data_IF_481199616190
#
_entry.id   IF_481199616190
#
_cell.length_a   1.000
_cell.length_b   1.000
_cell.length_c   1.000
_cell.angle_alpha   90.00
_cell.angle_beta   90.00
_cell.angle_gamma   90.00
#
_symmetry.space_group_name_H-M   'P 1'
#
loop_
_entity.id
_entity.type
_entity.pdbx_description
1 polymer ?
#
# COMPACT_ATOMS: atom_id res chain seq x y z
N UNK A 1 -54.56 -36.35 12.17
CA UNK A 1 -53.23 -35.69 12.21
C UNK A 1 -53.22 -34.20 11.92
N UNK A 2 -52.54 -33.36 12.14
CA UNK A 2 -51.79 -32.02 10.98
C UNK A 2 -50.23 -32.25 11.13
N UNK A 3 -50.14 -32.30 9.89
CA UNK A 3 -48.15 -32.11 9.58
C UNK A 3 -47.79 -31.25 9.82
N UNK A 4 -47.45 -31.00 10.95
CA UNK A 4 -46.17 -29.64 11.25
C UNK A 4 -44.68 -29.81 10.32
N UNK A 5 -44.56 -28.72 9.78
CA UNK A 5 -43.58 -28.63 8.94
C UNK A 5 -42.34 -27.73 9.37
N UNK A 6 -41.58 -28.21 10.42
CA UNK A 6 -40.33 -27.45 10.86
C UNK A 6 -39.72 -27.03 9.63
N UNK A 7 -39.89 -25.75 9.17
CA UNK A 7 -39.19 -25.13 8.44
C UNK A 7 -37.14 -24.52 8.85
N UNK A 8 -36.62 -25.60 8.92
CA UNK A 8 -35.26 -24.82 9.23
C UNK A 8 -34.78 -24.31 8.16
N UNK A 9 -34.28 -22.92 8.58
CA UNK A 9 -33.67 -21.48 8.14
C UNK A 9 -32.56 -21.24 8.00
N UNK A 10 -31.51 -22.43 7.38
CA UNK A 10 -30.10 -22.23 7.15
C UNK A 10 -29.34 -20.61 7.03
N UNK A 11 -29.37 -20.07 8.11
CA UNK A 11 -28.71 -18.73 7.78
C UNK A 11 -27.58 -18.99 7.05
N UNK A 12 -27.12 -19.24 5.86
CA UNK A 12 -25.54 -19.21 5.16
C UNK A 12 -25.34 -17.56 5.50
N UNK A 13 -24.12 -18.16 6.17
CA UNK A 13 -23.26 -17.12 6.56
C UNK A 13 -22.38 -16.62 5.47
N UNK A 14 -22.36 -15.83 5.08
CA UNK A 14 -21.48 -15.31 3.63
C UNK A 14 -20.45 -14.81 4.59
N UNK A 15 -18.92 -15.50 4.42
CA UNK A 15 -17.83 -15.04 4.94
C UNK A 15 -17.22 -14.31 3.71
N UNK A 16 -17.14 -13.08 3.66
CA UNK A 16 -17.22 -12.06 2.98
C UNK A 16 -15.42 -12.51 2.79
N UNK A 17 -14.95 -12.48 1.58
CA UNK A 17 -13.39 -13.09 1.19
C UNK A 17 -13.23 -11.90 0.62
N UNK A 18 -11.92 -11.19 1.55
CA UNK A 18 -11.46 -9.91 1.48
C UNK A 18 -10.06 -10.02 1.66
N UNK A 19 -9.40 -8.99 0.63
CA UNK A 19 -8.18 -8.99 0.27
C UNK A 19 -7.16 -8.26 0.24
N UNK A 20 -5.80 -8.34 0.33
CA UNK A 20 -4.28 -7.62 0.55
C UNK A 20 -3.92 -7.74 -0.98
N UNK A 21 -3.14 -6.72 -1.74
CA UNK A 21 -2.97 -6.67 -2.65
C UNK A 21 -1.67 -7.04 -3.49
N UNK A 22 -1.59 -7.59 -4.78
CA UNK A 22 -0.13 -7.43 -5.51
C UNK A 22 -0.49 -6.87 -6.83
N UNK A 23 -0.22 -5.53 -7.16
CA UNK A 23 0.14 -4.92 -7.91
C UNK A 23 0.94 -4.89 -8.95
N UNK A 24 -0.06 -5.25 -10.49
CA UNK A 24 1.05 -5.72 -11.48
C UNK A 24 0.54 -4.65 -12.74
N UNK A 25 1.93 -4.71 -13.72
CA UNK A 25 1.21 -3.97 -15.04
C UNK A 25 0.16 -4.83 -15.94
N UNK A 26 -0.72 -3.76 -16.21
CA UNK A 26 -2.03 -4.76 -16.88
C UNK A 26 -1.75 -5.67 -17.97
N UNK A 27 -0.48 -5.39 -18.13
CA UNK A 27 0.01 -6.56 -19.58
C UNK A 27 -0.02 -7.96 -18.64
N UNK A 28 0.37 -7.71 -17.74
CA UNK A 28 0.62 -8.89 -16.64
C UNK A 28 -0.56 -9.19 -15.63
N UNK A 29 -2.23 -8.81 -16.27
CA UNK A 29 -3.03 -9.37 -15.99
C UNK A 29 -3.33 -10.26 -16.68
N UNK A 30 -4.54 -11.34 -16.36
CA UNK A 30 -4.81 -11.98 -16.95
C UNK A 30 -6.29 -11.76 -17.35
N UNK A 31 -6.85 -12.60 -18.21
CA UNK A 31 -8.25 -11.96 -18.95
C UNK A 31 -9.04 -12.01 -18.45
N UNK A 32 -9.21 -12.73 -16.92
CA UNK A 32 -10.11 -12.58 -15.77
C UNK A 32 -10.28 -11.37 -14.93
N UNK A 33 -9.04 -11.13 -14.66
CA UNK A 33 -8.42 -9.93 -13.95
C UNK A 33 -8.97 -8.64 -14.57
N UNK A 34 -8.47 -8.48 -16.05
CA UNK A 34 -8.90 -7.59 -16.62
C UNK A 34 -10.71 -7.00 -16.99
N UNK A 35 -11.32 -8.60 -17.14
CA UNK A 35 -12.91 -8.64 -17.35
C UNK A 35 -13.55 -8.14 -15.72
N UNK A 36 -13.07 -8.30 -14.90
CA UNK A 36 -13.44 -8.75 -13.11
C UNK A 36 -13.00 -6.91 -12.98
N UNK A 37 -12.06 -6.57 -13.43
CA UNK A 37 -11.91 -5.02 -12.86
C UNK A 37 -12.53 -4.20 -13.43
N UNK A 38 -13.22 -4.63 -14.73
CA UNK A 38 -14.30 -3.45 -15.25
C UNK A 38 -15.52 -3.41 -14.75
N UNK A 39 -15.97 -5.03 -14.69
CA UNK A 39 -17.50 -4.71 -13.85
C UNK A 39 -17.31 -3.91 -12.93
N UNK A 40 -15.96 -4.08 -11.80
CA UNK A 40 -16.27 -3.93 -10.71
C UNK A 40 -15.82 -2.13 -10.90
N UNK A 41 -15.18 -1.86 -11.90
CA UNK A 41 -15.55 -0.34 -12.10
C UNK A 41 -16.71 0.33 -12.58
N UNK A 42 -17.95 -0.52 -13.55
CA UNK A 42 -18.93 -0.29 -13.31
C UNK A 42 -19.60 -0.37 -12.35
N UNK A 43 -19.94 -1.68 -11.27
CA UNK A 43 -20.24 -1.49 -9.98
C UNK A 43 -20.52 -0.50 -8.95
N UNK A 44 -18.99 -0.43 -8.77
CA UNK A 44 -18.68 0.94 -7.90
C UNK A 44 -19.05 2.27 -8.34
N UNK A 45 -19.60 2.61 -9.86
CA UNK A 45 -19.92 3.61 -10.23
C UNK A 45 -21.31 3.52 -9.99
N UNK A 46 -21.88 2.24 -9.97
CA UNK A 46 -23.88 2.00 -9.88
C UNK A 46 -24.16 2.65 -8.59
N UNK A 47 -24.20 3.44 -7.75
CA UNK A 47 -24.49 3.74 -6.53
C UNK A 47 -24.53 4.90 -6.14
N UNK A 48 -23.48 4.92 -4.74
CA UNK A 48 -23.22 5.79 -4.70
C UNK A 48 -22.06 6.19 -5.62
N UNK A 49 -21.55 7.50 -6.47
CA UNK A 49 -20.39 6.98 -7.59
C UNK A 49 -19.45 7.40 -7.52
N UNK A 50 -18.85 6.43 -6.79
CA UNK A 50 -17.11 6.72 -5.84
C UNK A 50 -16.33 7.25 -6.80
N UNK A 51 -16.40 7.01 -8.34
CA UNK A 51 -15.64 7.30 -8.98
C UNK A 51 -16.03 8.95 -9.52
N UNK A 52 -16.97 9.86 -9.26
CA UNK A 52 -17.39 11.01 -8.91
C UNK A 52 -17.25 11.65 -7.66
N UNK A 53 -17.42 11.05 -6.55
CA UNK A 53 -16.92 11.90 -5.53
C UNK A 53 -15.44 12.03 -5.11
N UNK A 54 -14.33 10.57 -5.51
CA UNK A 54 -13.24 10.92 -5.45
C UNK A 54 -13.01 12.08 -6.60
N UNK A 55 -12.95 12.27 -7.57
CA UNK A 55 -13.06 12.91 -8.54
C UNK A 55 -13.34 14.32 -7.86
N UNK A 56 -14.41 14.39 -7.22
CA UNK A 56 -14.58 16.13 -6.85
C UNK A 56 -14.03 16.15 -5.46
N UNK A 57 -13.68 15.45 -4.32
CA UNK A 57 -12.69 15.73 -3.62
C UNK A 57 -11.35 16.34 -4.06
N UNK A 58 -10.93 15.47 -4.90
CA UNK A 58 -9.70 15.86 -5.61
C UNK A 58 -9.74 17.23 -6.14
N UNK A 59 -10.97 17.33 -7.06
CA UNK A 59 -10.88 18.65 -7.82
C UNK A 59 -11.19 19.31 -6.37
N UNK A 60 -11.56 19.32 -5.57
CA UNK A 60 -11.84 20.81 -4.67
C UNK A 60 -10.62 20.96 -3.46
N UNK A 61 -9.45 19.86 -3.55
CA UNK A 61 -8.16 19.99 -2.57
C UNK A 61 -7.28 19.85 -3.90
N UNK A 62 -7.36 20.31 -5.42
CA UNK A 62 -6.15 19.80 -6.35
C UNK A 62 -5.30 20.16 -5.98
N UNK A 63 -5.24 22.38 -6.28
CA UNK A 63 -4.68 22.84 -5.86
C UNK A 63 -5.17 24.60 -6.23
N UNK A 64 -5.28 25.46 -5.32
CA UNK A 64 -5.85 26.39 -5.40
C UNK A 64 -4.80 27.80 -4.85
N UNK A 65 -4.18 28.45 -4.77
CA UNK A 65 -3.07 29.21 -4.30
C UNK A 65 -4.23 30.81 -4.09
N UNK A 66 -5.32 30.84 -4.86
CA UNK A 66 -6.03 31.98 -4.45
C UNK A 66 -7.07 31.83 -3.77
N UNK A 67 -6.58 30.79 -2.74
CA UNK A 67 -7.81 30.96 -1.24
C UNK A 67 -7.51 31.45 -0.24
N UNK A 68 -8.41 31.70 0.48
CA UNK A 68 -7.91 33.06 1.64
C UNK A 68 -7.72 32.21 2.78
N UNK A 69 -7.31 31.43 2.39
CA UNK A 69 -6.84 30.20 3.81
C UNK A 69 -5.94 29.84 3.68
N UNK A 70 -4.92 30.12 4.38
CA UNK A 70 -2.72 29.44 3.77
C UNK A 70 -3.03 28.10 4.45
N UNK A 71 -3.85 27.68 5.47
CA UNK A 71 -3.89 26.61 6.00
C UNK A 71 -4.71 25.57 5.46
N UNK A 72 -5.30 25.83 4.22
CA UNK A 72 -5.89 24.73 3.19
C UNK A 72 -4.98 23.44 2.97
N UNK A 73 -5.34 22.14 2.28
CA UNK A 73 -4.56 21.26 2.12
C UNK A 73 -4.49 21.42 0.59
N UNK A 74 -3.30 21.61 -0.52
CA UNK A 74 -3.33 21.27 -1.64
C UNK A 74 -2.84 20.02 -1.79
N UNK A 75 -3.45 18.77 -2.77
CA UNK A 75 -2.85 17.95 -2.88
C UNK A 75 -1.62 17.80 -4.24
N UNK A 76 -1.87 18.57 -4.68
CA UNK A 76 -0.61 19.27 -6.02
C UNK A 76 0.25 20.33 -6.12
N UNK A 77 0.99 19.89 -6.41
CA UNK A 77 2.50 21.21 -6.82
C UNK A 77 2.57 21.94 -5.70
N UNK A 78 2.73 21.33 -4.16
CA UNK A 78 3.77 21.75 -3.04
C UNK A 78 5.08 21.81 -3.87
N UNK A 79 6.26 22.16 -2.86
CA UNK A 79 7.60 21.99 -3.25
C UNK A 79 7.92 23.33 -4.64
N UNK A 80 9.01 23.68 -4.78
CA UNK A 80 9.73 23.20 -3.98
C UNK A 80 10.18 24.55 -3.15
N UNK A 81 9.02 25.52 -2.61
CA UNK A 81 9.50 26.55 -1.95
C UNK A 81 8.61 26.04 -0.32
N UNK A 82 7.67 25.31 -0.69
CA UNK A 82 6.61 24.75 0.72
C UNK A 82 6.76 23.12 0.99
N UNK A 83 8.06 23.11 1.73
CA UNK A 83 8.22 21.21 2.04
C UNK A 83 7.08 20.74 3.57
N UNK A 84 6.42 22.13 3.95
CA UNK A 84 5.64 21.86 5.35
C UNK A 84 4.17 21.70 4.50
N UNK A 85 3.97 21.44 3.40
CA UNK A 85 2.97 21.31 2.23
C UNK A 85 2.95 19.83 1.69
N UNK A 86 4.38 19.46 1.86
CA UNK A 86 4.22 17.98 0.73
C UNK A 86 3.35 17.03 1.30
N UNK A 87 2.38 16.47 0.43
CA UNK A 87 1.56 15.48 0.29
C UNK A 87 1.33 14.58 -0.52
N UNK A 88 1.79 15.02 -1.99
CA UNK A 88 1.24 14.44 -2.76
C UNK A 88 1.41 12.69 -3.49
N UNK A 89 2.55 12.30 -3.39
CA UNK A 89 2.69 10.58 -2.86
C UNK A 89 2.27 10.03 -1.77
N UNK A 90 2.03 10.19 -0.74
CA UNK A 90 1.32 9.72 0.13
C UNK A 90 0.11 9.60 0.17
N UNK A 91 -0.62 10.86 -0.74
CA UNK A 91 -1.89 11.19 -0.74
C UNK A 91 -2.44 10.44 -2.00
N UNK A 92 -2.13 10.16 -2.28
CA UNK A 92 -1.86 9.31 -3.94
C UNK A 92 -2.30 7.54 -4.15
N UNK A 93 -0.82 7.17 -3.37
CA UNK A 93 -0.41 6.06 -2.54
C UNK A 93 -1.99 5.59 -2.12
N UNK A 94 -2.96 6.15 -1.06
CA UNK A 94 -4.05 6.50 -0.08
C UNK A 94 -5.40 6.39 -1.04
N UNK A 95 -4.80 6.86 -1.60
CA UNK A 95 -6.15 6.93 -3.21
C UNK A 95 -6.52 5.82 -3.71
N UNK A 96 -5.38 5.56 -4.47
CA UNK A 96 -5.58 3.70 -4.88
C UNK A 96 -5.32 3.08 -3.83
N UNK A 97 -4.97 3.15 -2.82
CA UNK A 97 -5.67 1.84 -1.62
C UNK A 97 -6.95 1.97 -1.59
N UNK A 98 -7.86 2.99 -1.22
CA UNK A 98 -9.13 3.25 -1.30
C UNK A 98 -10.32 2.67 -2.07
N UNK A 99 -9.46 2.93 -3.41
CA UNK A 99 -10.47 2.36 -4.68
C UNK A 99 -10.02 1.04 -4.27
N UNK A 100 -8.90 0.69 -4.31
CA UNK A 100 -8.84 -1.18 -4.37
C UNK A 100 -9.48 -1.97 -3.21
N UNK A 101 -9.44 -1.13 -2.33
CA UNK A 101 -10.56 -1.51 -1.27
C UNK A 101 -11.59 -1.78 -1.58
N UNK A 102 -11.99 -0.82 -2.58
CA UNK A 102 -13.99 -0.94 -3.02
C UNK A 102 -14.25 -2.07 -4.18
N UNK A 103 -12.33 -2.23 -4.56
CA UNK A 103 -12.53 -3.29 -5.42
C UNK A 103 -12.94 -4.90 -5.04
N UNK A 104 -11.95 -4.94 -4.23
CA UNK A 104 -11.72 -6.16 -3.44
C UNK A 104 -12.90 -6.24 -2.48
N UNK A 105 -13.75 -5.82 -2.26
CA UNK A 105 -15.42 -5.83 -1.71
C UNK A 105 -16.31 -6.35 -2.67
N UNK A 106 -15.93 -6.30 -4.05
CA UNK A 106 -16.58 -7.19 -5.11
C UNK A 106 -15.99 -8.27 -5.54
N UNK A 107 -14.17 -8.29 -5.62
CA UNK A 107 -14.17 -9.31 -5.63
C UNK A 107 -12.52 -9.27 -5.28
N UNK A 108 -12.11 -10.33 -4.08
CA UNK A 108 -10.82 -10.50 -3.29
C UNK A 108 -9.53 -10.50 -4.42
N UNK A 109 -9.78 -11.01 -5.67
CA UNK A 109 -8.52 -11.29 -6.46
C UNK A 109 -7.91 -9.74 -7.09
N UNK A 110 -8.88 -8.79 -7.18
CA UNK A 110 -8.90 -7.79 -7.71
C UNK A 110 -7.71 -6.89 -7.43
N UNK A 111 -6.80 -6.65 -7.55
CA UNK A 111 -5.71 -5.78 -7.07
C UNK A 111 -5.72 -4.43 -8.36
N UNK A 112 -4.97 -3.06 -8.02
CA UNK A 112 -5.32 -2.81 -9.22
C UNK A 112 -3.81 -2.66 -9.68
N UNK A 113 -3.62 -2.12 -11.18
CA UNK A 113 -2.93 -2.61 -12.49
C UNK A 113 -2.06 -1.40 -12.25
N UNK A 114 -0.91 -1.62 -12.66
CA UNK A 114 0.03 0.10 -13.21
C UNK A 114 0.50 -0.19 -14.49
N UNK A 115 -0.05 0.79 -15.22
CA UNK A 115 0.05 1.29 -17.03
C UNK A 115 1.75 2.03 -16.93
N UNK A 116 2.49 1.33 -17.25
CA UNK A 116 3.75 1.67 -17.66
C UNK A 116 3.47 2.98 -19.23
N UNK A 117 3.69 4.47 -18.80
CA UNK A 117 3.81 5.19 -19.30
C UNK A 117 5.06 5.62 -20.13
N UNK A 118 6.08 5.38 -19.76
CA UNK A 118 7.63 5.47 -20.36
C UNK A 118 7.51 3.94 -21.28
N UNK A 119 7.05 3.23 -21.44
CA UNK A 119 7.22 1.47 -22.25
C UNK A 119 6.08 1.40 -23.33
N UNK A 120 5.03 1.82 -22.78
CA UNK A 120 3.33 2.02 -23.57
C UNK A 120 3.01 2.98 -23.63
N UNK A 121 2.91 3.54 -24.94
CA UNK A 121 3.09 4.78 -25.38
C UNK A 121 1.89 4.45 -26.64
N UNK A 122 1.49 3.54 -27.04
CA UNK A 122 0.89 3.31 -28.36
C UNK A 122 -1.05 3.45 -28.09
N UNK A 123 -1.24 4.47 -28.77
CA UNK A 123 -2.93 4.65 -29.48
C UNK A 123 -3.71 3.99 -29.11
N UNK A 124 -2.90 2.23 -29.86
CA UNK A 124 -3.66 1.38 -30.51
C UNK A 124 -3.64 0.34 -29.24
N UNK A 125 -2.70 0.48 -28.33
CA UNK A 125 -2.39 -0.65 -27.19
C UNK A 125 -3.50 -1.19 -26.75
N UNK A 126 -2.93 -2.74 -26.36
CA UNK A 126 -4.17 -3.19 -25.42
C UNK A 126 -5.03 -2.94 -24.31
N UNK A 127 -4.73 -1.38 -23.98
CA UNK A 127 -4.98 -0.83 -22.95
C UNK A 127 -6.35 -0.29 -23.07
N UNK A 128 -6.37 0.39 -24.33
CA UNK A 128 -7.41 1.09 -24.98
C UNK A 128 -8.02 0.14 -25.60
N UNK A 129 -8.59 -1.19 -25.75
CA UNK A 129 -9.64 -1.86 -26.04
C UNK A 129 -10.67 -1.81 -25.47
N UNK A 130 -11.93 -2.15 -26.06
CA UNK A 130 -13.09 -1.88 -25.40
C UNK A 130 -13.37 -2.85 -24.78
N UNK A 131 -13.23 -3.68 -24.79
CA UNK A 131 -13.01 -5.09 -23.33
C UNK A 131 -12.30 -4.60 -21.83
N UNK A 132 -11.47 -3.41 -22.25
CA UNK A 132 -10.75 -3.18 -21.21
C UNK A 132 -10.97 -1.49 -20.68
N UNK A 133 -10.02 -0.35 -20.68
CA UNK A 133 -10.43 0.69 -20.59
C UNK A 133 -10.94 1.88 -21.81
N UNK A 134 -10.80 1.12 -23.03
CA UNK A 134 -11.54 1.97 -24.03
C UNK A 134 -13.21 2.41 -23.91
N UNK A 135 -14.18 1.62 -23.10
CA UNK A 135 -15.13 1.52 -23.34
C UNK A 135 -16.07 2.53 -22.45
N UNK A 136 -14.93 2.77 -21.30
CA UNK A 136 -15.56 4.06 -20.67
C UNK A 136 -14.93 5.31 -21.38
N UNK A 137 -14.44 5.49 -22.48
CA UNK A 137 -14.22 6.50 -23.22
C UNK A 137 -15.52 7.28 -23.70
N UNK A 138 -16.31 6.43 -24.37
CA UNK A 138 -17.78 6.53 -24.67
C UNK A 138 -18.59 6.62 -23.99
N UNK A 139 -18.91 5.22 -22.83
CA UNK A 139 -20.02 4.81 -21.98
C UNK A 139 -20.09 6.48 -20.54
N UNK A 140 -18.66 6.51 -20.22
CA UNK A 140 -18.81 7.80 -19.26
C UNK A 140 -17.97 9.30 -19.54
N UNK A 141 -18.22 9.45 -21.25
CA UNK A 141 -17.99 10.69 -21.53
C UNK A 141 -16.63 11.51 -21.31
N UNK A 142 -15.71 10.72 -21.80
CA UNK A 142 -14.37 11.01 -21.03
C UNK A 142 -13.72 12.28 -21.99
N UNK A 143 -14.16 12.34 -23.28
CA UNK A 143 -13.79 12.90 -24.40
C UNK A 143 -11.96 12.72 -24.76
N UNK A 144 -11.53 11.44 -24.36
CA UNK A 144 -9.96 11.09 -24.44
C UNK A 144 -9.38 11.71 -25.92
N UNK A 145 -8.19 12.33 -25.64
CA UNK A 145 -7.49 12.87 -27.53
C UNK A 145 -6.25 11.91 -27.18
N UNK A 146 -6.06 10.56 -27.30
CA UNK A 146 -4.95 10.32 -26.94
C UNK A 146 -3.44 10.64 -28.32
N UNK A 147 -2.82 11.01 -27.32
CA UNK A 147 -1.49 11.41 -28.11
C UNK A 147 -1.32 13.02 -28.58
N UNK A 148 -2.87 13.33 -28.56
CA UNK A 148 -2.98 14.65 -29.21
C UNK A 148 -2.39 16.03 -28.92
N UNK A 149 -2.04 16.07 -27.49
CA UNK A 149 -1.81 17.23 -26.75
C UNK A 149 -0.46 17.28 -26.27
N UNK A 150 0.23 16.34 -26.44
CA UNK A 150 1.68 16.19 -25.79
C UNK A 150 2.16 14.89 -25.69
N UNK A 151 3.54 14.64 -25.45
CA UNK A 151 4.21 13.10 -25.29
C UNK A 151 3.93 12.55 -24.11
N UNK A 152 4.30 11.11 -23.61
CA UNK A 152 4.39 10.24 -22.70
C UNK A 152 5.81 10.61 -22.26
N UNK A 153 6.13 10.23 -20.82
CA UNK A 153 7.65 9.93 -20.77
C UNK A 153 8.09 9.15 -21.06
N UNK A 154 9.46 9.19 -21.33
CA UNK A 154 10.52 8.00 -21.81
C UNK A 154 11.29 7.09 -20.32
N UNK A 155 11.73 6.15 -20.92
CA UNK A 155 12.45 5.09 -19.68
C UNK A 155 13.67 6.13 -19.25
N UNK A 156 14.11 6.40 -19.86
CA UNK A 156 15.22 7.87 -19.13
C UNK A 156 14.93 8.84 -17.74
N UNK A 157 13.90 9.51 -18.62
CA UNK A 157 12.76 10.21 -17.35
C UNK A 157 12.42 9.48 -16.09
N UNK A 158 12.21 8.21 -16.45
CA UNK A 158 12.17 7.43 -15.10
C UNK A 158 13.38 6.92 -13.80
N UNK A 159 14.28 6.41 -15.52
CA UNK A 159 15.61 6.59 -14.91
C UNK A 159 16.12 7.18 -13.95
N UNK A 160 16.09 8.90 -14.45
CA UNK A 160 16.53 9.94 -14.17
C UNK A 160 16.02 10.38 -12.84
N UNK A 161 15.22 10.11 -12.25
CA UNK A 161 14.09 9.85 -10.98
C UNK A 161 14.99 9.22 -9.95
N UNK A 162 14.99 7.84 -10.40
CA UNK A 162 16.17 6.71 -9.33
C UNK A 162 17.39 7.44 -9.06
N UNK A 163 17.96 8.38 -9.70
CA UNK A 163 19.41 8.98 -9.41
C UNK A 163 19.53 10.12 -8.63
N UNK A 164 17.82 10.51 -8.37
CA UNK A 164 17.94 11.27 -7.12
C UNK A 164 17.60 11.38 -5.66
N UNK A 165 18.71 11.19 -4.79
CA UNK A 165 18.77 10.78 -3.55
C UNK A 165 18.19 12.14 -2.92
N UNK A 166 17.63 12.85 -3.07
CA UNK A 166 17.32 13.75 -2.12
C UNK A 166 15.49 13.18 -2.30
N UNK A 167 14.61 12.95 -1.43
CA UNK A 167 13.12 13.09 -1.44
C UNK A 167 12.27 13.86 -1.83
N UNK A 168 12.68 15.31 -1.64
CA UNK A 168 11.87 16.63 -1.97
C UNK A 168 12.16 17.18 -3.33
N UNK A 169 13.60 16.74 -4.00
CA UNK A 169 13.84 17.01 -5.46
C UNK A 169 13.19 15.69 -6.07
N UNK A 170 13.21 14.70 -6.02
CA UNK A 170 12.58 13.48 -6.51
C UNK A 170 10.98 13.28 -6.97
N UNK A 171 10.34 14.18 -5.22
CA UNK A 171 8.46 14.29 -5.62
C UNK A 171 8.16 15.17 -6.16
N UNK A 172 9.22 16.49 -6.42
CA UNK A 172 8.90 17.77 -7.15
C UNK A 172 9.32 17.35 -8.81
N UNK A 173 10.02 16.42 -8.78
CA UNK A 173 10.40 16.88 -10.58
C UNK A 173 9.54 15.63 -11.11
N UNK A 174 9.37 14.24 -10.18
CA UNK A 174 8.34 13.36 -11.00
C UNK A 174 6.71 13.85 -11.10
N UNK A 175 6.17 14.63 -10.31
CA UNK A 175 4.94 15.08 -10.21
C UNK A 175 5.01 16.12 -11.44
N UNK A 176 6.18 17.23 -11.38
CA UNK A 176 5.50 18.19 -12.44
C UNK A 176 5.96 18.12 -14.17
N UNK A 177 6.83 16.99 -14.33
CA UNK A 177 7.50 16.48 -15.44
C UNK A 177 6.67 15.12 -15.92
N UNK A 178 7.17 14.81 -16.84
CA UNK A 178 6.81 13.72 -18.02
C UNK A 178 6.22 12.69 -17.45
N UNK A 179 6.93 12.68 -16.31
CA UNK A 179 6.03 10.79 -15.41
C UNK A 179 4.91 10.67 -15.18
N UNK A 180 4.79 12.09 -14.46
CA UNK A 180 3.31 12.19 -13.73
C UNK A 180 2.11 12.89 -15.32
N UNK A 181 2.83 14.44 -15.23
CA UNK A 181 2.01 14.99 -16.10
C UNK A 181 1.86 14.91 -17.34
N UNK A 182 2.79 13.94 -18.28
CA UNK A 182 2.74 12.97 -19.48
C UNK A 182 1.45 12.75 -19.78
N UNK A 183 1.33 11.52 -18.58
CA UNK A 183 0.22 10.88 -18.55
C UNK A 183 -1.10 11.51 -18.84
N UNK A 184 -1.84 12.73 -18.03
CA UNK A 184 -2.50 13.17 -17.84
C UNK A 184 -2.65 13.83 -18.84
N UNK A 185 -1.55 14.59 -19.99
CA UNK A 185 -2.01 15.25 -20.76
C UNK A 185 -1.96 14.45 -21.91
N UNK A 186 -1.31 13.61 -22.11
CA UNK A 186 -1.28 12.91 -23.74
C UNK A 186 -2.75 12.01 -23.90
N UNK A 187 -3.29 11.27 -22.92
CA UNK A 187 -4.53 11.30 -22.24
C UNK A 187 -5.82 11.68 -22.78
N UNK A 188 -5.59 13.09 -22.43
CA UNK A 188 -7.06 14.48 -22.91
C UNK A 188 -7.80 14.16 -22.15
N UNK A 189 -9.06 14.85 -22.24
CA UNK A 189 -10.19 14.52 -22.18
C UNK A 189 -10.49 14.84 -20.54
N UNK A 190 -10.92 14.53 -19.63
CA UNK A 190 -10.77 14.16 -18.22
C UNK A 190 -9.47 14.24 -17.76
N UNK A 191 -8.51 13.27 -18.16
CA UNK A 191 -7.43 13.45 -17.52
C UNK A 191 -6.49 14.86 -17.38
N UNK A 192 -6.12 15.60 -18.12
CA UNK A 192 -5.52 16.87 -18.13
C UNK A 192 -6.49 18.07 -16.87
N UNK A 193 -7.10 17.44 -16.00
CA UNK A 193 -7.94 18.81 -15.13
C UNK A 193 -8.25 17.71 -13.92
N UNK A 194 -8.70 18.67 -12.83
CA UNK A 194 -8.68 18.28 -11.84
C UNK A 194 -9.84 17.24 -11.24
N UNK A 195 -10.79 17.33 -12.50
CA UNK A 195 -11.65 16.03 -12.53
C UNK A 195 -11.26 14.90 -12.82
N UNK A 196 -10.09 14.19 -12.88
CA UNK A 196 -9.13 13.48 -13.52
C UNK A 196 -9.60 11.69 -12.99
N UNK A 197 -9.87 11.85 -12.03
CA UNK A 197 -10.24 10.45 -11.46
C UNK A 197 -11.70 9.44 -11.53
N UNK A 198 -12.17 10.83 -12.57
CA UNK A 198 -13.51 10.18 -13.41
C UNK A 198 -12.57 9.04 -14.50
N UNK A 199 -11.53 9.51 -14.81
CA UNK A 199 -11.18 8.33 -15.89
C UNK A 199 -10.45 7.30 -15.46
N UNK A 200 -11.16 6.25 -15.45
CA UNK A 200 -10.38 4.69 -14.72
C UNK A 200 -9.10 4.65 -15.26
N UNK A 201 -8.80 5.15 -15.96
CA UNK A 201 -6.77 4.77 -16.69
C UNK A 201 -6.11 5.94 -15.54
N UNK A 202 -6.84 7.05 -14.68
CA UNK A 202 -6.24 7.58 -13.81
C UNK A 202 -5.53 6.71 -12.58
N UNK A 203 -6.25 5.76 -12.25
CA UNK A 203 -5.90 5.10 -11.20
C UNK A 203 -4.97 3.75 -11.76
N UNK A 204 -4.76 3.58 -13.17
CA UNK A 204 -3.72 2.88 -13.56
C UNK A 204 -2.44 3.30 -13.77
N UNK A 205 -2.14 4.86 -14.47
CA UNK A 205 -1.77 5.71 -14.21
C UNK A 205 -0.93 6.29 -12.75
N UNK A 206 -2.04 6.32 -11.86
CA UNK A 206 -1.15 6.64 -10.46
C UNK A 206 -0.58 5.52 -9.11
N UNK A 207 -1.09 4.21 -10.01
CA UNK A 207 -0.56 2.98 -9.65
C UNK A 207 0.84 2.84 -10.21
N UNK A 208 0.97 3.28 -11.32
CA UNK A 208 2.82 3.52 -11.70
C UNK A 208 3.41 4.48 -11.49
N UNK A 209 2.49 5.87 -10.96
CA UNK A 209 3.56 6.95 -10.15
C UNK A 209 3.75 6.23 -8.81
N UNK A 210 3.28 5.65 -7.87
CA UNK A 210 3.23 4.65 -6.70
C UNK A 210 4.47 3.76 -6.88
N UNK A 211 4.41 2.92 -7.98
CA UNK A 211 5.09 2.06 -8.16
C UNK A 211 6.59 2.64 -8.39
N UNK A 212 7.11 3.89 -8.67
CA UNK A 212 8.41 4.84 -9.48
C UNK A 212 8.54 5.22 -7.31
N UNK A 213 7.60 5.77 -6.91
CA UNK A 213 8.08 6.11 -5.41
C UNK A 213 8.66 4.79 -4.57
N UNK A 214 7.69 3.32 -4.70
CA UNK A 214 8.33 2.27 -4.21
C UNK A 214 9.20 1.76 -4.30
N UNK A 215 9.89 1.88 -5.62
CA UNK A 215 11.32 1.58 -6.14
C UNK A 215 11.68 2.45 -5.68
N UNK A 216 11.96 3.73 -5.63
CA UNK A 216 12.97 4.75 -4.75
C UNK A 216 12.83 4.54 -3.47
N UNK A 217 11.74 4.14 -2.80
CA UNK A 217 12.22 3.81 -1.35
C UNK A 217 13.33 2.76 -1.07
N UNK A 218 12.15 1.39 -2.01
CA UNK A 218 13.71 0.40 -1.76
C UNK A 218 14.98 0.55 -1.95
N UNK A 219 15.47 1.63 -3.12
CA UNK A 219 17.00 2.23 -2.99
C UNK A 219 17.23 3.06 -2.26
N UNK A 220 16.69 4.19 -1.18
CA UNK A 220 16.86 5.65 -0.54
C UNK A 220 16.92 5.16 0.99
N UNK A 221 15.63 4.59 1.09
CA UNK A 221 14.60 4.38 2.39
C UNK A 221 15.05 5.67 3.63
N UNK A 222 14.25 6.55 2.44
CA UNK A 222 14.57 8.36 2.90
C UNK A 222 13.28 9.28 3.19
N UNK A 223 12.24 8.67 2.20
CA UNK A 223 11.08 9.56 2.40
C UNK A 223 10.79 10.49 3.61
N UNK A 224 10.09 11.59 3.77
CA UNK A 224 10.25 12.47 5.45
C UNK A 224 10.01 13.12 4.91
N UNK A 225 8.24 13.26 5.89
CA UNK A 225 7.21 14.99 5.54
C UNK A 225 6.99 15.28 6.72
N UNK A 226 7.28 16.51 6.15
CA UNK A 226 6.83 17.61 7.87
C UNK A 226 5.41 17.28 8.54
N UNK A 227 4.56 17.36 7.51
CA UNK A 227 3.57 16.58 7.86
C UNK A 227 3.11 15.42 8.67
N UNK A 228 2.28 15.65 9.73
CA UNK A 228 2.35 14.30 10.70
C UNK A 228 0.74 14.01 9.89
N UNK A 229 -0.07 14.45 9.32
CA UNK A 229 -1.68 14.47 9.49
C UNK A 229 -1.77 14.84 7.53
N UNK A 230 -2.31 14.02 7.39
CA UNK A 230 -3.30 14.46 5.81
C UNK A 230 -4.54 14.15 5.68
N UNK A 231 -5.39 14.85 4.95
CA UNK A 231 -6.84 13.91 4.82
C UNK A 231 -6.70 12.82 4.18
N UNK A 232 -7.91 12.05 4.04
CA UNK A 232 -7.90 10.73 3.14
C UNK A 232 -9.39 11.20 2.79
N UNK A 233 -9.52 10.54 1.39
CA UNK A 233 -11.09 9.85 1.15
C UNK A 233 -11.20 8.52 1.59
N UNK A 234 -12.39 8.20 2.30
CA UNK A 234 -12.58 6.63 2.86
C UNK A 234 -14.12 6.19 2.43
N UNK A 235 -14.77 6.52 1.95
CA UNK A 235 -16.29 6.42 1.11
C UNK A 235 -17.10 7.24 2.55
N UNK A 236 -16.97 7.46 3.57
CA UNK A 236 -17.33 8.29 4.23
C UNK A 236 -17.96 9.72 4.26
N UNK A 237 -18.69 9.72 3.45
CA UNK A 237 -19.19 10.75 3.34
C UNK A 237 -20.81 11.51 3.78
N UNK A 238 -20.41 11.34 5.01
CA UNK A 238 -21.77 11.81 5.79
C UNK A 238 -21.30 13.44 6.18
N UNK A 239 -22.41 14.03 5.62
CA UNK A 239 -22.35 15.33 5.61
C UNK A 239 -23.21 15.84 6.66
N UNK A 240 -22.72 15.48 8.04
CA UNK A 240 -23.67 15.75 9.22
C UNK A 240 -23.09 15.53 10.50
N UNK A 241 -21.40 16.06 10.51
CA UNK A 241 -20.46 16.94 11.54
C UNK A 241 -19.38 15.46 11.90
N UNK A 242 -18.67 14.53 11.44
CA UNK A 242 -18.15 13.73 12.07
C UNK A 242 -16.87 14.14 11.44
N UNK A 243 -15.57 13.33 11.63
CA UNK A 243 -14.34 14.08 11.18
C UNK A 243 -13.55 13.00 10.36
N UNK A 244 -13.24 13.05 9.09
CA UNK A 244 -12.36 12.01 8.30
C UNK A 244 -11.04 11.68 9.22
N UNK A 245 -10.78 10.38 9.00
CA UNK A 245 -9.71 10.34 9.99
C UNK A 245 -8.64 10.44 9.05
N UNK A 246 -7.74 11.29 9.94
CA UNK A 246 -6.41 11.51 9.36
C UNK A 246 -5.20 10.88 9.01
N UNK A 247 -4.24 10.54 8.21
CA UNK A 247 -3.32 9.74 7.86
C UNK A 247 -1.87 10.16 7.71
N UNK A 248 -1.52 9.71 8.47
CA UNK A 248 0.31 10.39 8.71
C UNK A 248 1.18 10.03 7.33
N UNK A 249 1.29 10.81 6.66
CA UNK A 249 2.12 10.07 5.67
C UNK A 249 3.55 9.33 5.66
N UNK A 250 4.13 9.95 6.85
CA UNK A 250 5.39 8.91 7.23
C UNK A 250 5.12 7.65 7.73
N UNK A 251 3.66 7.00 8.43
CA UNK A 251 3.32 6.07 8.44
C UNK A 251 2.94 5.05 7.16
N UNK A 252 2.98 5.22 5.89
CA UNK A 252 2.60 5.06 4.94
C UNK A 252 4.02 5.01 3.85
N UNK A 253 5.00 5.36 3.64
CA UNK A 253 5.97 5.07 3.19
C UNK A 253 6.77 3.68 2.51
N UNK A 254 6.44 3.01 3.16
CA UNK A 254 6.33 1.64 2.69
C UNK A 254 4.73 1.00 2.51
N UNK A 255 4.79 0.51 1.10
CA UNK A 255 3.79 -0.20 0.83
C UNK A 255 2.95 -1.37 1.39
N UNK A 256 4.33 -1.63 2.43
CA UNK A 256 3.88 -2.67 3.08
C UNK A 256 3.11 -2.55 4.44
N UNK A 257 3.27 -1.42 4.83
CA UNK A 257 2.05 -0.53 5.99
C UNK A 257 0.69 -0.91 5.56
N UNK A 258 0.32 -1.10 4.21
CA UNK A 258 -0.80 -1.18 3.90
C UNK A 258 -1.31 -2.83 3.40
N UNK A 259 -0.62 -3.30 3.49
CA UNK A 259 -0.05 -5.02 3.10
C UNK A 259 0.02 -4.94 1.26
N UNK A 260 0.00 -3.50 0.93
CA UNK A 260 0.42 -3.54 -0.45
C UNK A 260 1.97 -3.73 -0.98
N UNK A 261 1.90 -4.95 -2.13
CA UNK A 261 2.83 -5.43 -3.02
C UNK A 261 2.53 -5.24 -4.47
N UNK A 262 4.15 -4.68 -4.80
CA UNK A 262 4.06 -4.87 -5.99
C UNK A 262 5.24 -6.49 -7.12
N UNK A 263 4.11 -6.74 -7.95
CA UNK A 263 4.82 -7.64 -9.14
C UNK A 263 5.19 -7.14 -10.05
N UNK A 264 6.16 -7.92 -10.83
CA UNK A 264 6.93 -7.07 -12.26
C UNK A 264 7.74 -8.28 -12.68
N UNK A 265 7.60 -8.69 -14.46
CA UNK A 265 8.47 -8.92 -15.09
C UNK A 265 8.08 -10.84 -14.62
N UNK A 266 7.08 -11.37 -14.29
CA UNK A 266 6.63 -12.21 -13.93
C UNK A 266 6.92 -13.13 -12.11
N UNK A 267 7.79 -11.84 -11.44
CA UNK A 267 7.64 -12.21 -9.90
C UNK A 267 7.23 -10.95 -9.00
N UNK A 268 6.36 -11.72 -7.61
CA UNK A 268 6.06 -10.79 -7.08
C UNK A 268 6.82 -11.29 -5.89
N UNK A 269 7.75 -10.73 -4.77
CA UNK A 269 8.39 -11.06 -3.95
C UNK A 269 7.73 -10.43 -2.87
N UNK A 270 7.18 -11.32 -1.84
CA UNK A 270 6.84 -11.00 -0.39
C UNK A 270 7.37 -11.12 0.89
N UNK A 271 8.10 -10.04 1.18
CA UNK A 271 9.26 -10.20 2.16
C UNK A 271 9.03 -8.98 2.74
N UNK A 272 9.20 -9.49 4.47
CA UNK A 272 9.48 -8.41 5.28
C UNK A 272 7.99 -7.74 6.32
N UNK A 273 7.40 -8.73 6.40
CA UNK A 273 5.57 -8.46 6.37
C UNK A 273 5.13 -9.29 7.57
N UNK A 274 4.50 -8.59 8.02
CA UNK A 274 3.69 -9.55 9.23
C UNK A 274 2.25 -9.56 8.92
N UNK A 275 1.66 -10.40 8.58
CA UNK A 275 -0.12 -10.63 8.29
C UNK A 275 -0.95 -10.42 9.40
N UNK A 276 -1.45 -9.22 9.53
CA UNK A 276 -2.21 -8.25 10.71
C UNK A 276 -3.81 -8.15 10.36
N UNK A 277 -4.63 -8.59 9.77
CA UNK A 277 -5.67 -8.27 9.76
C UNK A 277 -6.14 -7.09 9.82
N UNK A 278 -5.18 -5.90 9.74
CA UNK A 278 -5.46 -4.58 10.17
C UNK A 278 -6.68 -3.79 9.36
N UNK A 279 -6.80 -3.87 8.19
CA UNK A 279 -7.64 -3.54 7.19
C UNK A 279 -8.60 -4.81 6.67
N UNK A 280 -8.58 -5.82 6.67
CA UNK A 280 -9.53 -6.91 6.22
C UNK A 280 -9.46 -8.19 6.99
N UNK A 281 -10.38 -8.95 7.00
CA UNK A 281 -10.42 -10.24 8.46
C UNK A 281 -9.89 -10.83 7.57
N UNK A 282 -9.39 -11.05 6.11
CA UNK A 282 -8.49 -12.50 5.84
C UNK A 282 -7.33 -11.45 4.65
N UNK A 283 -6.18 -11.73 4.87
CA UNK A 283 -5.36 -11.06 3.69
C UNK A 283 -4.61 -12.15 2.90
N UNK A 284 -5.56 -12.37 1.48
CA UNK A 284 -5.55 -12.55 0.67
C UNK A 284 -4.28 -11.68 -1.00
N UNK A 285 -3.68 -12.38 -1.08
CA UNK A 285 -2.22 -12.05 -2.33
C UNK A 285 -2.27 -13.18 -3.48
N UNK A 286 -3.22 -12.55 -4.58
CA UNK A 286 -3.17 -12.86 -5.82
C UNK A 286 -2.35 -12.55 -7.11
N UNK A 287 -1.73 -13.03 -7.97
CA UNK A 287 -0.82 -12.99 -8.94
C UNK A 287 -0.62 -14.14 -10.15
N UNK A 288 -0.67 -13.93 -10.86
CA UNK A 288 -1.01 -14.43 -12.02
C UNK A 288 0.99 -15.97 -12.39
N UNK A 289 1.47 -14.85 -12.35
CA UNK A 289 3.17 -15.85 -12.31
C UNK A 289 3.68 -15.98 -11.22
N UNK A 290 4.65 -16.06 -10.73
CA UNK A 290 5.47 -16.42 -9.59
C UNK A 290 5.24 -16.12 -8.24
N UNK A 291 4.79 -16.21 -7.43
CA UNK A 291 4.67 -15.23 -5.82
C UNK A 291 5.66 -16.08 -5.11
N UNK A 292 7.05 -15.58 -4.80
CA UNK A 292 8.12 -15.96 -3.58
C UNK A 292 7.96 -15.40 -2.34
N UNK A 293 7.86 -16.08 -1.37
CA UNK A 293 7.59 -15.28 -0.07
C UNK A 293 8.38 -16.18 0.64
N UNK A 294 8.75 -15.33 2.47
CA UNK A 294 9.67 -15.47 2.75
C UNK A 294 10.84 -14.31 3.39
N UNK A 295 12.20 -13.87 3.48
CA UNK A 295 12.63 -13.48 4.09
C UNK A 295 12.02 -12.31 5.37
N UNK A 296 11.74 -12.76 6.06
CA UNK A 296 10.72 -12.40 7.27
C UNK A 296 9.20 -11.67 6.53
N UNK A 297 8.63 -12.68 5.79
CA UNK A 297 6.92 -12.98 5.61
C UNK A 297 6.43 -13.80 6.90
N UNK A 298 5.64 -13.40 7.83
CA UNK A 298 5.24 -13.95 8.74
C UNK A 298 3.56 -14.02 8.78
N UNK A 299 2.99 -15.15 9.23
CA UNK A 299 1.46 -15.26 9.59
C UNK A 299 1.41 -15.41 10.89
N UNK A 300 0.81 -14.18 11.58
CA UNK A 300 1.12 -14.52 13.33
C UNK A 300 -0.41 -15.37 13.75
N UNK A 301 -0.22 -15.58 14.80
CA UNK A 301 -1.63 -16.44 15.49
C UNK A 301 -2.76 -15.72 15.58
N UNK A 302 -3.82 -16.07 15.13
CA UNK A 302 -5.03 -16.04 15.16
C UNK A 302 -4.92 -15.00 13.82
N UNK A 303 -4.21 -14.78 12.77
CA UNK A 303 -4.53 -14.27 11.56
C UNK A 303 -4.78 -14.84 10.61
N UNK A 304 -5.47 -14.39 9.81
CA UNK A 304 -5.84 -15.58 8.34
C UNK A 304 -5.43 -14.78 6.93
N UNK A 305 -4.38 -15.64 6.11
CA UNK A 305 -3.61 -15.56 4.71
C UNK A 305 -3.58 -16.18 3.88
N UNK A 306 -4.13 -15.58 2.74
CA UNK A 306 -4.33 -16.92 1.28
C UNK A 306 -3.40 -16.40 0.57
N UNK A 307 -2.55 -17.23 0.21
CA UNK A 307 -1.68 -16.80 -1.44
C UNK A 307 -2.15 -17.96 -2.27
N UNK A 308 -2.65 -16.83 -3.77
CA UNK A 308 -3.04 -17.52 -4.72
C UNK A 308 -2.24 -17.05 -5.97
N UNK A 309 -1.41 -18.48 -6.91
CA UNK A 309 -1.44 -17.73 -8.06
C UNK A 309 -1.55 -18.58 -9.37
N UNK A 310 -1.57 -18.04 -10.68
CA UNK A 310 -2.14 -19.06 -11.39
C UNK A 310 -0.93 -20.07 -12.13
N UNK A 311 0.31 -20.14 -11.48
CA UNK A 311 1.31 -20.86 -12.32
C UNK A 311 2.01 -21.25 -10.75
N UNK A 312 2.46 -20.44 -9.72
CA UNK A 312 3.85 -20.76 -8.80
C UNK A 312 3.77 -19.90 -7.82
N UNK A 313 4.02 -20.99 -6.20
CA UNK A 313 4.62 -19.97 -4.99
C UNK A 313 5.66 -20.66 -4.73
N UNK A 314 6.56 -19.75 -4.29
CA UNK A 314 8.04 -20.33 -3.92
C UNK A 314 8.00 -19.69 -2.33
N UNK A 315 7.61 -20.85 -1.20
CA UNK A 315 8.59 -20.51 0.27
C UNK A 315 9.64 -20.55 0.15
N UNK A 316 10.43 -19.66 0.70
CA UNK A 316 11.55 -19.51 0.85
C UNK A 316 12.08 -19.18 2.14
N UNK A 317 13.53 -19.76 3.14
CA UNK A 317 13.91 -19.18 4.36
C UNK A 317 13.16 -17.81 4.63
N UNK A 318 12.81 -17.72 5.64
CA UNK A 318 12.03 -16.98 6.35
C UNK A 318 10.67 -17.02 6.19
N UNK A 319 10.37 -17.38 5.69
CA UNK A 319 8.73 -17.49 5.34
C UNK A 319 8.24 -18.20 6.94
N UNK A 320 7.04 -17.60 7.84
CA UNK A 320 6.81 -18.58 9.11
C UNK A 320 5.48 -18.60 9.04
N UNK A 321 4.49 -19.29 9.45
CA UNK A 321 3.11 -19.57 9.07
C UNK A 321 3.38 -19.98 10.82
N UNK A 322 3.13 -18.96 11.79
CA UNK A 322 3.04 -19.88 12.88
C UNK A 322 2.08 -20.56 13.48
N UNK A 323 1.68 -20.67 14.37
CA UNK A 323 1.13 -21.33 15.85
C UNK A 323 -0.76 -20.76 15.38
N UNK A 324 -1.87 -21.11 15.26
CA UNK A 324 -3.03 -20.88 15.13
C UNK A 324 -3.48 -19.61 14.25
N UNK A 325 -2.47 -19.61 12.98
CA UNK A 325 -2.50 -19.02 11.74
C UNK A 325 -3.53 -19.72 11.48
N UNK A 326 -4.28 -18.91 10.24
CA UNK A 326 -5.33 -19.48 9.27
C UNK A 326 -3.91 -18.91 7.74
N UNK A 327 -3.22 -20.15 7.36
CA UNK A 327 -2.65 -20.01 5.91
C UNK A 327 -2.79 -21.23 4.99
N UNK A 328 -3.71 -20.15 4.00
CA UNK A 328 -3.68 -21.19 2.89
C UNK A 328 -2.64 -20.51 1.54
N UNK A 329 -1.93 -21.53 0.79
CA UNK A 329 -1.31 -21.64 -0.09
C UNK A 329 -2.15 -22.34 -1.66
N UNK A 330 -2.46 -21.75 -2.72
CA UNK A 330 -2.74 -22.54 -3.63
C UNK A 330 -2.69 -22.20 -5.12
N UNK A 331 -2.62 -22.78 -5.96
CA UNK A 331 -2.51 -22.73 -7.50
C UNK A 331 -3.37 -22.80 -8.47
N UNK A 332 -4.10 -21.41 -8.73
CA UNK A 332 -5.36 -21.38 -9.84
C UNK A 332 -5.50 -22.37 -10.72
N UNK A 333 -5.79 -23.65 -10.69
CA UNK A 333 -5.94 -24.53 -11.98
C UNK A 333 -6.95 -24.26 -12.78
N UNK A 334 -8.07 -23.61 -12.26
CA UNK A 334 -9.62 -22.72 -13.14
C UNK A 334 -9.16 -21.76 -14.39
N UNK A 335 -8.01 -20.78 -13.81
CA UNK A 335 -7.54 -19.78 -14.92
C UNK A 335 -6.47 -20.29 -15.63
N UNK A 336 -5.62 -21.82 -15.30
CA UNK A 336 -4.51 -22.27 -16.17
C UNK A 336 -5.42 -22.64 -17.73
N UNK A 337 -6.94 -22.89 -17.74
CA UNK A 337 -7.30 -23.71 -19.44
C UNK A 337 -8.58 -23.71 -19.43
N UNK A 338 -8.84 -22.96 -20.39
CA UNK A 338 -10.35 -23.33 -21.18
C UNK A 338 -11.34 -22.85 -20.50
N UNK A 339 -11.85 -21.63 -21.30
CA UNK A 339 -13.15 -21.02 -21.02
C UNK A 339 -14.22 -22.03 -20.80
N UNK A 340 -15.02 -22.08 -19.70
CA UNK A 340 -16.54 -22.93 -19.28
C UNK A 340 -17.33 -21.33 -18.94
N UNK A 341 -18.75 -21.89 -20.01
CA UNK A 341 -19.45 -20.73 -20.05
C UNK A 341 -19.98 -20.15 -18.79
N UNK A 342 -20.52 -18.93 -18.32
CA UNK A 342 -21.21 -18.50 -16.85
C UNK A 342 -21.80 -18.87 -16.39
N UNK A 343 -21.48 -18.94 -15.33
CA UNK A 343 -22.48 -19.79 -14.36
C UNK A 343 -22.40 -18.96 -12.48
N UNK A 344 -23.14 -17.98 -12.15
CA UNK A 344 -23.27 -17.72 -10.98
C UNK A 344 -23.48 -18.68 -9.77
N UNK A 345 -22.92 -18.36 -8.55
CA UNK A 345 -22.99 -19.68 -7.43
C UNK A 345 -23.06 -18.72 -5.89
N UNK A 346 -23.62 -19.52 -5.22
CA UNK A 346 -24.41 -19.41 -4.12
C UNK A 346 -23.61 -19.97 -2.68
N UNK A 347 -23.29 -19.35 -1.79
CA UNK A 347 -22.92 -19.84 -0.40
C UNK A 347 -21.39 -20.29 -0.04
N UNK A 348 -21.21 -20.64 1.23
CA UNK A 348 -19.30 -20.54 1.63
C UNK A 348 -19.65 -21.62 3.12
N UNK A 349 -18.44 -22.28 3.52
CA UNK A 349 -18.70 -23.58 4.30
C UNK A 349 -18.01 -24.06 5.65
N UNK A 350 -16.99 -23.26 5.86
CA UNK A 350 -15.94 -23.82 7.21
C UNK A 350 -16.06 -23.52 8.55
N UNK A 351 -14.91 -24.01 9.48
CA UNK A 351 -14.86 -22.95 10.45
C UNK A 351 -13.08 -23.44 10.98
N UNK A 352 -12.87 -23.11 12.45
CA UNK A 352 -11.60 -22.84 13.01
C UNK A 352 -11.03 -24.19 14.19
N UNK A 353 -9.97 -24.30 14.43
CA UNK A 353 -9.32 -24.96 15.20
C UNK A 353 -8.06 -24.17 15.81
N UNK A 354 -7.48 -24.48 17.08
CA UNK A 354 -7.33 -23.84 18.07
C UNK A 354 -5.87 -23.20 18.63
N UNK A 355 -4.96 -25.12 18.29
CA UNK A 355 -3.70 -24.93 19.20
C UNK A 355 -2.37 -25.41 18.56
N UNK A 356 -1.20 -24.77 18.62
CA UNK A 356 -0.03 -25.10 18.04
C UNK A 356 1.20 -24.48 19.00
N UNK A 357 2.80 -24.71 18.78
CA UNK A 357 3.39 -23.67 19.12
C UNK A 357 4.90 -23.44 18.31
N UNK A 358 6.01 -22.69 18.57
CA UNK A 358 7.25 -22.13 17.76
C UNK A 358 8.26 -22.10 18.17
N UNK A 359 9.36 -22.05 17.23
CA UNK A 359 10.76 -22.01 17.54
C UNK A 359 11.54 -21.08 16.74
N UNK A 360 12.66 -20.03 16.96
CA UNK A 360 13.52 -19.59 16.23
C UNK A 360 14.77 -19.56 16.09
N UNK A 361 15.90 -19.21 15.55
CA UNK A 361 17.45 -18.62 15.11
C UNK A 361 17.97 -17.61 14.60
N UNK A 362 19.47 -17.42 14.21
CA UNK A 362 20.17 -15.77 14.25
C UNK A 362 21.11 -15.94 13.41
N UNK A 363 21.65 -14.98 12.86
CA UNK A 363 22.98 -14.71 12.48
C UNK A 363 23.38 -13.56 12.43
N UNK A 364 25.24 -13.31 11.95
CA UNK A 364 25.30 -11.62 12.41
C UNK A 364 26.93 -11.71 11.24
N UNK A 365 27.76 -10.40 11.21
CA UNK A 365 27.49 -9.13 10.58
C UNK A 365 28.95 -8.46 10.23
N UNK A 366 28.83 -7.45 9.47
CA UNK A 366 29.67 -6.61 9.91
C UNK A 366 29.96 -5.35 8.71
N UNK A 367 30.41 -3.64 9.51
CA UNK A 367 30.50 -2.72 8.80
C UNK A 367 31.14 -2.32 7.69
N UNK A 368 31.62 -0.97 6.73
CA UNK A 368 31.63 0.11 7.28
C UNK A 368 30.54 0.77 6.09
N UNK A 369 29.38 1.91 6.81
CA UNK A 369 28.22 2.32 5.71
C UNK A 369 27.95 3.02 6.47
N UNK A 370 27.13 4.70 6.09
CA UNK A 370 27.18 5.77 6.56
C UNK A 370 26.64 5.44 7.97
N UNK A 371 27.01 6.50 8.77
CA UNK A 371 27.11 6.05 10.00
C UNK A 371 25.87 5.29 10.88
N UNK A 372 25.92 4.31 10.50
CA UNK A 372 24.49 3.41 11.21
C UNK A 372 24.02 3.70 12.59
N UNK A 373 23.03 4.50 13.29
CA UNK A 373 22.69 4.36 14.04
C UNK A 373 22.40 3.33 14.64
N UNK A 374 22.64 2.00 14.94
CA UNK A 374 22.39 0.68 15.08
C UNK A 374 21.47 0.79 16.66
N UNK A 375 20.75 -0.06 16.34
CA UNK A 375 19.94 -0.66 17.35
C UNK A 375 19.69 -2.19 17.08
N UNK A 376 20.44 -2.60 18.55
CA UNK A 376 21.02 -4.19 18.54
C UNK A 376 20.94 -4.81 19.66
N UNK A 377 20.71 -6.24 19.15
CA UNK A 377 20.30 -6.99 18.74
C UNK A 377 18.59 -6.58 18.06
N UNK A 378 18.65 -6.68 17.02
CA UNK A 378 17.10 -6.36 16.51
C UNK A 378 16.22 -7.35 15.39
N UNK A 379 16.01 -8.37 15.65
CA UNK A 379 14.77 -8.36 17.01
C UNK A 379 15.40 -8.44 18.64
N UNK A 380 15.18 -8.18 19.26
CA UNK A 380 15.90 -8.30 20.96
C UNK A 380 14.75 -9.17 21.69
N UNK A 381 16.06 -9.71 22.46
CA UNK A 381 14.90 -10.09 23.73
C UNK A 381 14.71 -9.44 24.95
N UNK A 382 15.74 -9.01 25.94
CA UNK A 382 15.42 -8.30 27.42
C UNK A 382 17.00 -7.13 27.31
N UNK A 383 17.44 -6.91 26.39
CA UNK A 383 18.44 -6.00 25.85
C UNK A 383 18.35 -5.18 24.73
N UNK A 384 18.33 -4.03 24.52
CA UNK A 384 19.02 -3.65 22.81
C UNK A 384 19.99 -2.22 23.53
N UNK A 385 20.71 -2.53 22.58
CA UNK A 385 21.69 -1.48 22.47
C UNK A 385 21.72 -0.24 21.43
N UNK A 386 21.50 0.91 21.94
CA UNK A 386 21.63 1.99 20.60
C UNK A 386 22.91 2.63 20.50
N UNK A 387 23.59 2.59 19.39
CA UNK A 387 24.77 3.24 19.16
C UNK A 387 24.13 4.84 18.68
N UNK A 388 24.94 5.55 19.57
CA UNK A 388 25.01 7.24 18.99
C UNK A 388 26.10 7.65 18.21
N UNK A 389 26.29 8.46 17.46
CA UNK A 389 27.44 9.20 16.45
C UNK A 389 28.50 9.91 16.87
N UNK A 390 27.80 9.98 18.56
CA UNK A 390 28.71 11.57 19.44
C UNK A 390 28.34 10.91 21.08
N UNK A 391 28.77 11.29 21.42
CA UNK A 391 28.15 11.30 22.92
C UNK A 391 27.34 12.41 23.47
N UNK A 392 26.27 12.21 24.21
CA UNK A 392 24.64 13.05 23.82
C UNK A 392 24.42 12.73 25.08
N UNK A 393 23.87 14.23 26.49
CA UNK A 393 22.63 14.26 26.74
C UNK A 393 21.32 13.78 26.64
N UNK A 394 20.55 12.60 26.91
CA UNK A 394 19.43 12.34 25.68
C UNK A 394 18.51 11.46 27.20
N UNK A 395 17.48 11.36 26.70
CA UNK A 395 16.57 10.60 27.35
C UNK A 395 16.02 9.74 26.43
N UNK A 396 15.65 7.93 26.60
CA UNK A 396 15.62 7.58 25.33
C UNK A 396 13.95 6.17 25.98
N UNK A 397 13.14 6.73 25.23
CA UNK A 397 11.84 6.53 25.37
C UNK A 397 10.93 4.92 24.18
N UNK A 398 10.45 3.70 25.00
CA UNK A 398 10.36 2.89 24.39
C UNK A 398 8.77 3.12 24.37
N UNK A 399 8.04 2.70 23.12
CA UNK A 399 6.56 2.87 22.87
C UNK A 399 6.02 1.64 22.04
N UNK A 400 5.03 1.65 22.42
CA UNK A 400 4.35 0.24 21.84
C UNK A 400 3.48 0.94 20.37
N UNK A 401 3.11 0.13 19.51
CA UNK A 401 2.50 0.54 17.96
C UNK A 401 1.53 1.70 18.46
N UNK A 402 0.51 0.95 19.30
CA UNK A 402 -0.52 2.36 19.73
C UNK A 402 0.22 3.71 20.28
N UNK A 403 1.27 4.01 19.89
CA UNK A 403 1.93 5.17 20.68
C UNK A 403 2.05 5.13 22.34
N UNK A 404 1.54 4.33 22.96
CA UNK A 404 1.43 4.31 24.76
C UNK A 404 3.09 4.72 25.09
N UNK A 405 3.17 5.45 25.86
CA UNK A 405 4.78 5.00 26.25
C UNK A 405 5.13 3.70 27.70
N UNK A 406 5.79 2.88 27.05
CA UNK A 406 6.23 2.03 27.89
C UNK A 406 7.11 2.05 28.82
N UNK A 407 8.50 3.05 28.84
CA UNK A 407 9.66 3.46 29.46
C UNK A 407 10.48 4.58 29.04
N UNK A 408 10.97 5.35 30.29
CA UNK A 408 12.11 6.42 29.47
C UNK A 408 12.92 6.26 30.73
N UNK A 409 14.29 6.41 30.59
CA UNK A 409 15.23 6.04 30.59
C UNK A 409 16.16 7.25 30.43
N UNK A 410 16.61 8.05 30.69
CA UNK A 410 18.04 9.49 31.03
C UNK A 410 19.68 8.89 31.01
N UNK A 411 19.94 9.14 29.99
CA UNK A 411 21.93 9.04 29.87
C UNK A 411 22.26 9.88 29.72
N UNK A 412 23.98 10.14 30.31
CA UNK A 412 24.61 11.59 30.16
C UNK A 412 25.81 11.53 29.68
N UNK A 413 25.90 12.55 28.69
CA UNK A 413 27.21 11.93 27.67
C UNK A 413 27.83 10.88 27.38
N UNK A 414 26.65 10.28 26.63
CA UNK A 414 27.37 8.75 26.24
C UNK A 414 26.83 8.65 24.52
N UNK A 415 27.61 7.78 24.33
CA UNK A 415 27.50 7.33 22.67
C UNK A 415 26.86 5.88 22.77
N UNK A 416 26.75 5.15 23.43
CA UNK A 416 26.01 3.86 23.78
C UNK A 416 25.21 4.16 24.92
N UNK A 417 23.92 3.61 24.52
CA UNK A 417 22.50 3.61 25.37
C UNK A 417 22.71 2.22 25.67
N UNK A 418 22.03 1.58 26.67
CA UNK A 418 21.73 -0.12 26.98
C UNK A 418 20.68 0.02 27.82
N UNK A 419 19.36 -0.38 26.91
CA UNK A 419 18.19 -0.43 27.48
C UNK A 419 18.20 -2.14 27.73
N UNK A 420 18.32 -2.14 29.49
CA UNK A 420 18.59 -3.76 30.07
C UNK A 420 17.24 -3.77 30.27
N UNK A 421 16.81 -5.43 30.90
CA UNK A 421 15.60 -5.70 31.85
C UNK A 421 14.46 -5.37 31.03
N UNK A 422 14.24 -4.97 29.86
CA UNK A 422 12.97 -5.64 28.82
C UNK A 422 11.75 -6.76 29.03
N UNK A 423 12.51 -6.93 29.61
CA UNK A 423 11.13 -8.71 30.71
C UNK A 423 9.91 -8.03 30.78
N UNK A 424 9.22 -8.76 30.17
CA UNK A 424 7.11 -8.58 30.51
C UNK A 424 6.97 -7.76 29.04
N UNK A 425 7.89 -7.09 27.87
CA UNK A 425 7.48 -7.00 26.78
C UNK A 425 6.92 -7.98 26.27
N UNK A 426 5.62 -7.62 25.31
CA UNK A 426 4.31 -8.69 24.51
C UNK A 426 6.23 -8.95 23.42
N UNK A 427 5.93 -10.13 22.43
CA UNK A 427 6.51 -10.05 21.24
C UNK A 427 6.08 -9.18 19.84
N UNK A 428 6.49 -8.47 19.20
CA UNK A 428 6.10 -7.39 17.96
C UNK A 428 6.92 -6.42 18.25
N UNK A 429 6.54 -5.16 17.56
CA UNK A 429 6.98 -4.22 17.28
C UNK A 429 6.96 -3.07 17.95
N UNK A 430 8.32 -2.36 18.95
CA UNK A 430 8.32 -1.31 19.71
C UNK A 430 8.83 0.26 18.74
N UNK A 431 8.35 1.40 18.79
CA UNK A 431 9.33 2.38 18.54
C UNK A 431 9.99 2.89 19.55
N UNK A 432 11.57 3.02 19.75
CA UNK A 432 12.56 3.90 20.34
C UNK A 432 12.55 4.92 19.93
N UNK A 433 12.47 6.03 20.66
CA UNK A 433 12.84 7.29 20.35
C UNK A 433 14.31 7.76 21.70
N UNK A 434 15.18 8.37 20.69
CA UNK A 434 16.14 9.16 21.49
C UNK A 434 15.89 11.14 21.43
N UNK A 435 15.60 11.22 22.47
CA UNK A 435 15.28 12.80 22.30
C UNK A 435 16.58 13.39 23.32
N UNK A 436 16.87 14.53 22.51
CA UNK A 436 18.05 15.20 23.67
C UNK A 436 17.81 16.40 24.84
N UNK A 437 18.44 16.75 25.28
CA UNK A 437 17.97 17.45 26.94
C UNK A 437 17.74 18.65 26.28
N UNK A 438 17.12 18.91 25.16
CA UNK A 438 15.77 20.21 24.87
C UNK A 438 14.40 19.63 24.62
N UNK A 439 14.42 18.78 24.34
CA UNK A 439 13.42 18.14 23.76
C UNK A 439 13.15 17.32 22.04
N UNK A 440 14.24 17.60 21.62
CA UNK A 440 13.89 17.35 19.96
C UNK A 440 14.29 16.09 19.86
N UNK A 441 14.02 15.15 19.03
CA UNK A 441 14.16 13.47 18.46
C UNK A 441 15.53 13.43 17.70
N UNK A 442 16.11 13.38 18.35
CA UNK A 442 17.55 12.86 17.77
C UNK A 442 17.12 11.19 16.99
N UNK A 443 16.51 10.53 17.42
CA UNK A 443 16.17 9.81 16.11
C UNK A 443 14.90 8.38 16.57
N UNK A 444 14.38 8.19 15.59
CA UNK A 444 13.18 7.21 16.08
C UNK A 444 13.54 6.07 15.06
N UNK A 445 13.51 4.82 15.83
CA UNK A 445 13.72 3.43 15.15
C UNK A 445 12.83 2.54 15.55
N UNK A 446 12.31 1.76 14.70
CA UNK A 446 10.80 0.54 15.12
C UNK A 446 12.11 -0.09 15.02
N UNK A 447 11.58 -1.56 16.22
CA UNK A 447 12.49 -2.65 16.40
C UNK A 447 11.79 -3.62 16.67
N UNK A 448 12.25 -4.71 16.69
CA UNK A 448 11.20 -6.03 17.24
C UNK A 448 11.47 -6.73 18.57
N UNK A 449 10.64 -7.27 19.46
CA UNK A 449 10.81 -7.60 20.31
C UNK A 449 10.37 -9.73 20.07
N UNK A 450 11.50 -10.33 20.01
CA UNK A 450 11.34 -11.66 20.60
C UNK A 450 10.85 -12.16 22.02
#
# INVERSE_FOLDING_TARGET
MKTVYTLFILLGLVMDVEAQSIRKNYQEMTDYERTELVNAFYDIRNGADLFDDMANFHMEFFNFDNTADPTRLDLHFNLPDEPQREIFLPWHRRQMFELEQAVQDINPRISLAWWDTSIDQSTTSPLWNQNFMGSFNTNWSLNRNLGGNGPLPVPSDVSNLYGMSNFNTFSNELERRAVHRGAHVWTGGAMPTPLSPRDPVFFLHHTFVDFIWFNWEEIYNSSSFLRSSMLRYDGTYSFNGETLPLVNPNSITDTRSLGVFYGANGLANLNNYIVSNTYRPQEVFYYQFLIRVGNNFIVPSGTDCSIESVNEILMVPGFEATSGSRFLASIDVANQSNRPGIKTRINNPYKHVENLQEIVWEEDNKDDSPVLLQAFPNPFTEKITIKLNKNTDCSVEVFNMMGGLIRQEVFQNTDTIIINKLYGLAAGFYVIRVVDAKGDIIIAKRVVKL
#
